data_IF_303247867291
#
_entry.id   IF_303247867291
#
_cell.length_a   1.000
_cell.length_b   1.000
_cell.length_c   1.000
_cell.angle_alpha   90.00
_cell.angle_beta   90.00
_cell.angle_gamma   90.00
#
_symmetry.space_group_name_H-M   'P 1'
#
loop_
_entity.id
_entity.type
_entity.pdbx_description
1 polymer ?
#
# COMPACT_ATOMS: atom_id res chain seq x y z
N UNK A 1 10.65 1.53 -6.57
CA UNK A 1 9.92 2.04 -5.91
C UNK A 1 10.73 2.94 -4.71
N UNK A 2 11.23 4.37 -4.57
CA UNK A 2 11.24 4.39 -3.26
C UNK A 2 10.51 4.25 -2.08
N UNK A 3 10.84 3.92 -0.46
CA UNK A 3 9.88 3.59 0.35
C UNK A 3 9.12 4.67 0.91
N UNK A 4 9.79 5.86 0.42
CA UNK A 4 8.92 7.61 0.87
C UNK A 4 8.19 7.57 -0.32
N UNK A 5 7.71 7.43 -1.39
CA UNK A 5 7.02 7.23 -1.69
C UNK A 5 5.28 6.55 -1.24
N UNK A 6 5.43 5.39 -0.69
CA UNK A 6 5.27 4.65 0.24
C UNK A 6 4.60 5.09 1.76
N UNK A 7 5.47 6.14 1.77
CA UNK A 7 4.95 7.05 3.26
C UNK A 7 4.12 7.39 3.15
N UNK A 8 4.44 7.98 1.95
CA UNK A 8 3.56 9.96 1.62
C UNK A 8 1.88 8.90 1.28
N UNK A 9 2.14 8.05 1.04
CA UNK A 9 0.55 7.35 0.90
C UNK A 9 -0.14 7.01 2.43
N UNK A 10 0.74 6.67 2.81
CA UNK A 10 0.20 6.53 4.59
C UNK A 10 -0.43 7.80 4.71
N UNK A 11 0.62 8.94 5.04
CA UNK A 11 -0.04 10.08 4.95
C UNK A 11 -1.35 10.69 4.52
N UNK A 12 -1.18 10.53 3.70
CA UNK A 12 -2.81 10.73 2.45
C UNK A 12 -3.97 9.77 3.14
N UNK A 13 -3.56 8.57 3.62
CA UNK A 13 -4.84 7.94 4.16
C UNK A 13 -5.23 8.64 5.65
N UNK A 14 -4.08 9.03 5.92
CA UNK A 14 -4.79 9.27 7.34
C UNK A 14 -5.37 10.71 7.73
N UNK A 15 -4.81 11.60 6.13
CA UNK A 15 -5.45 12.76 6.29
C UNK A 15 -7.02 12.82 5.91
N UNK A 16 -7.38 11.70 5.43
CA UNK A 16 -9.07 11.33 5.10
C UNK A 16 -9.82 10.31 6.39
N UNK A 17 -10.60 10.77 6.19
CA UNK A 17 -11.84 9.51 6.60
C UNK A 17 -12.81 8.90 5.69
N UNK A 18 -12.56 9.59 4.79
CA UNK A 18 -13.64 9.07 3.18
C UNK A 18 -12.95 7.85 2.82
N UNK A 19 -14.20 7.25 2.62
CA UNK A 19 -13.57 5.56 2.09
C UNK A 19 -13.64 5.27 0.49
N UNK A 20 -14.39 6.63 -0.44
CA UNK A 20 -13.95 6.56 -1.19
C UNK A 20 -12.84 7.53 -1.67
N UNK A 21 -12.05 7.92 -1.37
CA UNK A 21 -10.89 8.89 -1.36
C UNK A 21 -9.95 7.87 -0.46
N UNK A 22 -9.54 7.12 0.49
CA UNK A 22 -8.69 6.03 0.37
C UNK A 22 -8.92 5.29 -0.66
N UNK A 23 -9.59 5.01 -0.80
CA UNK A 23 -9.79 3.78 -2.09
C UNK A 23 -8.96 4.23 -3.37
N UNK A 24 -9.44 5.64 -3.97
CA UNK A 24 -9.15 6.47 -5.23
C UNK A 24 -7.65 6.71 -5.15
N UNK A 25 -6.93 7.05 -3.53
CA UNK A 25 -5.32 7.01 -2.86
C UNK A 25 -4.85 5.96 -3.38
N UNK A 26 -5.03 4.64 -3.16
CA UNK A 26 -4.87 3.52 -3.26
C UNK A 26 -4.54 2.98 -4.28
N UNK A 27 -5.71 3.31 -5.18
CA UNK A 27 -5.79 3.04 -6.69
C UNK A 27 -4.72 3.71 -7.74
N UNK A 28 -4.73 5.19 -7.48
CA UNK A 28 -3.88 5.61 -8.46
C UNK A 28 -2.43 5.28 -7.92
N UNK A 29 -2.04 5.02 -6.43
CA UNK A 29 -0.87 4.58 -6.18
C UNK A 29 -0.16 3.19 -7.03
N UNK A 30 -1.25 2.02 -6.66
CA UNK A 30 -1.33 0.67 -7.39
C UNK A 30 -0.77 0.94 -8.62
N UNK A 31 -1.57 1.63 -9.74
CA UNK A 31 -1.28 2.02 -11.21
C UNK A 31 0.24 2.41 -11.01
N UNK A 32 1.23 3.17 -10.31
CA UNK A 32 2.88 3.57 -10.45
C UNK A 32 3.18 2.24 -10.75
N UNK A 33 3.05 1.19 -9.86
CA UNK A 33 3.68 0.04 -9.01
C UNK A 33 3.87 -0.55 -10.63
N UNK A 34 5.13 -1.48 -10.61
CA UNK A 34 5.33 -2.69 -11.25
C UNK A 34 5.11 -3.98 -10.73
N UNK A 35 5.02 -4.80 -12.27
CA UNK A 35 4.68 -6.63 -11.32
C UNK A 35 5.41 -6.85 -10.02
N UNK A 36 6.51 -6.73 -10.05
CA UNK A 36 7.90 -7.03 -8.86
C UNK A 36 7.18 -6.59 -7.44
N UNK A 37 6.96 -5.01 -7.50
CA UNK A 37 6.57 -4.56 -6.97
C UNK A 37 5.40 -4.36 -6.41
N UNK A 38 4.44 -4.72 -7.39
CA UNK A 38 2.77 -4.70 -6.36
C UNK A 38 2.32 -5.41 -5.24
N UNK A 39 2.87 -6.65 -5.33
CA UNK A 39 2.88 -7.76 -4.53
C UNK A 39 3.33 -7.65 -2.92
N UNK A 40 4.42 -6.95 -2.91
CA UNK A 40 5.08 -6.32 -2.00
C UNK A 40 4.08 -5.24 -1.15
N UNK A 41 3.91 -4.34 -2.06
CA UNK A 41 3.10 -3.07 -1.59
C UNK A 41 1.94 -3.87 -0.79
N UNK A 42 1.32 -4.27 -1.60
CA UNK A 42 -0.22 -5.00 -1.16
C UNK A 42 -0.13 -5.18 -0.12
N UNK A 43 1.20 -6.07 0.40
CA UNK A 43 1.05 -6.58 2.06
C UNK A 43 1.54 -5.36 2.90
N UNK A 44 2.29 -4.57 2.78
CA UNK A 44 3.12 -3.27 3.48
C UNK A 44 1.38 -2.49 3.50
N UNK A 45 0.82 -2.04 2.61
CA UNK A 45 -0.48 -1.54 2.59
C UNK A 45 -1.50 -1.89 3.79
N UNK A 46 -1.44 -3.36 4.09
CA UNK A 46 -2.65 -4.11 5.11
C UNK A 46 -1.55 -4.10 6.51
N UNK A 47 -0.35 -3.78 6.61
CA UNK A 47 0.32 -3.53 7.48
C UNK A 47 0.90 -4.73 7.92
N UNK A 48 1.36 -5.84 7.08
CA UNK A 48 2.05 -7.33 6.94
C UNK A 48 3.26 -7.31 5.90
N UNK A 49 4.00 -7.89 6.59
CA UNK A 49 5.66 -8.17 5.90
C UNK A 49 5.01 -9.10 4.39
N UNK A 50 4.54 -10.53 5.65
CA UNK A 50 4.38 -12.02 5.06
C UNK A 50 2.42 -12.26 4.74
N UNK A 51 2.18 -12.55 3.66
CA UNK A 51 0.49 -13.23 3.31
C UNK A 51 0.44 -14.13 5.00
N UNK A 52 -1.25 -13.87 5.11
CA UNK A 52 -1.13 -14.46 6.48
C UNK A 52 -1.34 -16.21 6.59
N UNK A 53 -0.89 -16.53 5.20
CA UNK A 53 -0.91 -18.02 5.48
C UNK A 53 0.70 -18.92 5.54
N UNK A 54 1.47 -17.82 5.38
CA UNK A 54 2.96 -17.34 5.43
C UNK A 54 3.60 -18.42 6.56
N UNK A 55 4.63 -19.26 6.63
CA UNK A 55 5.32 -19.62 8.01
C UNK A 55 6.55 -18.77 7.91
N UNK A 56 6.44 -17.69 7.50
CA UNK A 56 7.59 -17.08 7.66
C UNK A 56 7.02 -15.46 8.14
N UNK A 57 7.55 -15.23 9.64
CA UNK A 57 7.51 -14.39 10.63
C UNK A 57 8.24 -13.07 10.31
#
# INVERSE_FOLDING_TARGET
MKYQELVDVYSALEATTKRLEKTDIIAEYLKKLDADTIGKVGLLLRGGVFPAWSSEE
#
